data_IF_937499441986
#
_entry.id   IF_937499441986
#
_cell.length_a   1.000
_cell.length_b   1.000
_cell.length_c   1.000
_cell.angle_alpha   90.00
_cell.angle_beta   90.00
_cell.angle_gamma   90.00
#
_symmetry.space_group_name_H-M   'P 1'
#
loop_
_entity.id
_entity.type
_entity.pdbx_description
1 polymer ?
#
# COMPACT_ATOMS: atom_id res chain seq x y z
N UNK A 1 27.43 -3.71 14.84
CA UNK A 1 25.85 -3.23 14.18
C UNK A 1 26.40 -2.21 13.18
N UNK A 2 25.98 -2.44 12.23
CA UNK A 2 26.32 -1.39 10.77
C UNK A 2 25.07 -1.14 10.32
N UNK A 3 24.15 0.21 10.94
CA UNK A 3 22.83 0.65 10.29
C UNK A 3 23.66 1.47 8.91
N UNK A 4 23.01 0.71 8.00
CA UNK A 4 22.95 1.22 6.63
C UNK A 4 21.82 1.88 6.15
N UNK A 5 22.05 3.26 6.67
CA UNK A 5 21.30 4.29 5.80
C UNK A 5 21.15 4.43 4.56
N UNK A 6 20.51 3.83 3.62
CA UNK A 6 20.48 3.74 2.16
C UNK A 6 19.76 5.36 2.24
N UNK A 7 20.64 6.20 2.10
CA UNK A 7 20.09 8.04 1.87
C UNK A 7 19.63 7.84 0.06
N UNK A 8 18.67 7.03 -0.27
CA UNK A 8 17.89 7.66 -1.79
C UNK A 8 17.90 8.72 -1.32
N UNK A 9 18.82 9.89 -1.83
CA UNK A 9 18.46 11.03 -1.77
C UNK A 9 16.42 11.04 -3.05
N UNK A 10 15.78 11.45 -1.66
CA UNK A 10 14.64 11.51 -2.48
C UNK A 10 14.70 13.20 -3.17
N UNK A 11 15.01 13.44 -3.94
CA UNK A 11 14.75 14.77 -4.91
C UNK A 11 13.45 15.28 -4.46
N UNK A 12 13.29 16.60 -3.56
CA UNK A 12 12.19 17.41 -3.08
C UNK A 12 11.37 17.56 -4.27
N UNK A 13 10.20 17.71 -4.20
CA UNK A 13 9.79 18.18 -5.00
C UNK A 13 9.47 19.88 -4.75
N UNK A 14 9.41 20.69 -6.20
CA UNK A 14 8.70 21.88 -5.71
C UNK A 14 7.50 22.10 -5.79
N UNK A 15 7.07 23.17 -4.74
CA UNK A 15 5.33 22.91 -4.41
C UNK A 15 4.66 23.40 -5.79
N UNK A 16 5.08 23.93 -6.92
CA UNK A 16 4.20 23.67 -7.90
C UNK A 16 4.39 22.69 -8.77
N UNK A 17 5.13 21.52 -8.45
CA UNK A 17 4.86 20.35 -8.72
C UNK A 17 3.55 19.64 -7.84
N UNK A 18 4.07 19.72 -6.65
CA UNK A 18 3.22 18.91 -5.27
C UNK A 18 2.11 19.71 -5.35
N UNK A 19 1.70 20.91 -5.91
CA UNK A 19 0.34 21.67 -6.07
C UNK A 19 -0.27 20.61 -7.71
N UNK A 20 0.73 20.34 -8.42
CA UNK A 20 -0.08 19.75 -9.81
C UNK A 20 -0.52 18.20 -9.50
N UNK A 21 0.67 17.59 -8.31
CA UNK A 21 -0.20 16.06 -8.58
C UNK A 21 -0.96 16.19 -7.43
N UNK A 22 -0.90 16.78 -6.52
CA UNK A 22 -2.63 16.94 -5.66
C UNK A 22 -3.78 16.77 -6.33
N UNK A 23 -3.50 17.99 -7.09
CA UNK A 23 -4.85 18.82 -7.80
C UNK A 23 -5.12 17.53 -8.72
N UNK A 24 -4.15 17.09 -9.56
CA UNK A 24 -4.69 15.61 -10.66
C UNK A 24 -5.26 14.54 -9.72
N UNK A 25 -4.60 14.27 -8.66
CA UNK A 25 -4.96 13.24 -7.71
C UNK A 25 -6.08 13.38 -7.28
N UNK A 26 -6.85 14.33 -6.64
CA UNK A 26 -7.92 14.64 -5.99
C UNK A 26 -9.38 14.32 -7.13
N UNK A 27 -8.98 14.81 -8.62
CA UNK A 27 -9.76 14.75 -9.62
C UNK A 27 -10.14 12.99 -9.67
N UNK A 28 -9.08 12.40 -9.72
CA UNK A 28 -8.95 11.16 -9.87
C UNK A 28 -9.87 10.52 -9.02
N UNK A 29 -9.33 10.70 -7.52
CA UNK A 29 -10.03 10.34 -6.06
C UNK A 29 -11.04 10.29 -6.03
N UNK A 30 -11.36 11.46 -6.25
CA UNK A 30 -12.65 12.02 -6.21
C UNK A 30 -13.81 11.35 -7.42
N UNK A 31 -14.01 10.69 -8.05
CA UNK A 31 -14.65 10.47 -9.34
C UNK A 31 -14.49 9.02 -9.37
N UNK A 32 -13.36 8.46 -8.68
CA UNK A 32 -13.11 6.62 -8.59
C UNK A 32 -13.33 6.21 -7.89
N UNK A 33 -13.11 6.53 -6.49
CA UNK A 33 -13.32 6.09 -5.05
C UNK A 33 -11.51 5.34 -5.24
N UNK A 34 -11.60 5.30 -4.11
CA UNK A 34 -10.16 4.05 -3.89
C UNK A 34 -10.21 2.97 -3.91
N UNK A 35 -11.19 1.89 -3.82
CA UNK A 35 -11.51 0.63 -4.37
C UNK A 35 -11.10 0.40 -6.06
N UNK A 36 -11.27 1.20 -6.72
CA UNK A 36 -11.53 1.18 -8.14
C UNK A 36 -9.98 1.52 -8.77
N UNK A 37 -9.67 2.24 -7.84
CA UNK A 37 -8.02 3.01 -8.33
C UNK A 37 -7.22 1.81 -7.94
N UNK A 38 -7.23 1.66 -6.56
CA UNK A 38 -6.55 0.46 -6.19
C UNK A 38 -6.52 -0.94 -6.80
N UNK A 39 -7.93 -1.17 -7.40
CA UNK A 39 -8.58 -2.61 -8.21
C UNK A 39 -7.73 -2.39 -9.87
N UNK A 40 -7.55 -1.32 -9.86
CA UNK A 40 -6.86 -1.12 -11.69
C UNK A 40 -5.37 -0.98 -11.05
N UNK A 41 -4.73 -0.86 -10.34
CA UNK A 41 -3.51 -0.81 -10.22
C UNK A 41 -3.28 -2.53 -9.85
N UNK A 42 -3.35 -2.91 -8.83
CA UNK A 42 -3.50 -4.37 -8.28
C UNK A 42 -3.48 -5.37 -9.26
N UNK A 43 -4.82 -5.25 -10.63
CA UNK A 43 -4.79 -5.78 -11.36
C UNK A 43 -4.11 -5.90 -12.51
N UNK A 44 -3.28 -4.74 -12.93
CA UNK A 44 -2.07 -4.29 -13.59
C UNK A 44 -0.90 -5.11 -13.23
N UNK A 45 -0.43 -4.81 -11.91
CA UNK A 45 0.39 -5.63 -11.08
C UNK A 45 0.48 -7.12 -11.47
N UNK A 46 -0.79 -7.98 -11.31
CA UNK A 46 -0.68 -8.78 -11.65
C UNK A 46 -0.78 -9.42 -12.74
N UNK A 47 -1.21 -8.29 -13.81
CA UNK A 47 -0.79 -8.84 -14.96
C UNK A 47 0.54 -9.17 -15.59
N UNK A 48 1.53 -7.68 -14.81
CA UNK A 48 2.36 -8.18 -15.31
C UNK A 48 3.39 -8.96 -14.48
N UNK A 49 3.33 -8.78 -13.17
CA UNK A 49 3.97 -10.05 -12.56
C UNK A 49 3.01 -11.12 -11.80
N UNK A 50 2.83 -12.20 -12.32
CA UNK A 50 2.03 -13.23 -12.53
C UNK A 50 2.23 -14.04 -10.55
N UNK A 51 2.92 -13.82 -10.38
CA UNK A 51 3.93 -14.32 -8.92
C UNK A 51 3.28 -13.28 -7.88
N UNK A 52 2.89 -12.45 -7.99
CA UNK A 52 2.35 -11.29 -7.01
C UNK A 52 0.40 -11.84 -6.76
N UNK A 53 -0.33 -12.25 -7.50
CA UNK A 53 -1.47 -12.90 -7.38
C UNK A 53 -1.59 -14.33 -6.87
N UNK A 54 -0.37 -14.92 -6.84
CA UNK A 54 -0.03 -16.54 -5.93
C UNK A 54 0.46 -16.05 -4.88
N UNK A 55 1.34 -15.10 -4.48
CA UNK A 55 1.71 -14.57 -2.87
C UNK A 55 0.27 -14.14 -2.01
N UNK A 56 -0.60 -13.50 -2.56
CA UNK A 56 -1.78 -13.41 -1.98
C UNK A 56 -2.54 -14.09 -1.82
N UNK A 57 -2.45 -15.50 -2.38
CA UNK A 57 -3.48 -16.55 -2.10
C UNK A 57 -2.62 -17.10 -1.24
N UNK A 58 -1.26 -17.41 -1.15
CA UNK A 58 -0.68 -17.82 0.08
C UNK A 58 -1.04 -17.45 1.49
N UNK A 59 -1.40 -16.29 1.35
CA UNK A 59 -1.89 -15.52 2.49
C UNK A 59 -2.94 -16.38 3.13
N UNK A 60 -3.16 -17.23 4.29
CA UNK A 60 -4.53 -17.58 4.86
C UNK A 60 -5.14 -16.58 5.07
N UNK A 61 -6.70 -16.68 4.97
CA UNK A 61 -7.63 -16.16 4.46
C UNK A 61 -8.00 -15.46 6.07
N UNK A 62 -7.91 -13.96 6.39
CA UNK A 62 -7.98 -13.71 7.87
C UNK A 62 -9.75 -13.58 8.28
N UNK A 63 -9.54 -14.13 9.19
CA UNK A 63 -10.86 -14.36 10.17
C UNK A 63 -12.19 -13.35 9.38
N UNK A 64 -11.80 -12.56 9.44
CA UNK A 64 -12.81 -11.22 8.70
C UNK A 64 -13.28 -11.06 7.85
N UNK A 65 -12.59 -12.21 6.76
CA UNK A 65 -13.05 -12.31 5.18
C UNK A 65 -13.78 -12.72 5.03
N UNK A 66 -15.18 -12.96 4.31
CA UNK A 66 -15.86 -14.14 3.90
C UNK A 66 -15.38 -15.19 3.02
N UNK A 67 -14.21 -14.28 2.32
CA UNK A 67 -13.62 -15.33 0.93
C UNK A 67 -12.31 -14.39 0.68
N UNK A 68 -11.44 -14.71 -0.25
CA UNK A 68 -10.31 -14.16 -1.09
C UNK A 68 -10.45 -13.21 -1.76
N UNK A 69 -11.65 -12.67 -2.21
CA UNK A 69 -12.43 -11.77 -2.95
C UNK A 69 -12.70 -10.88 -2.05
N UNK A 70 -12.86 -10.58 -1.35
CA UNK A 70 -13.63 -9.89 -0.38
C UNK A 70 -12.19 -9.51 0.52
N UNK A 71 -11.55 -10.17 0.67
CA UNK A 71 -10.24 -9.54 1.31
C UNK A 71 -9.53 -9.24 0.40
N UNK A 72 -9.57 -9.52 -0.67
CA UNK A 72 -8.11 -8.37 -2.08
C UNK A 72 -9.27 -7.20 -2.49
N UNK A 73 -10.36 -7.60 -2.12
CA UNK A 73 -11.11 -6.22 -2.51
C UNK A 73 -10.82 -4.95 -1.72
N UNK A 74 -10.58 -5.28 0.24
CA UNK A 74 -10.49 -4.75 1.24
C UNK A 74 -8.62 -4.54 1.04
N UNK A 75 -7.77 -5.38 0.37
CA UNK A 75 -6.19 -4.80 -0.43
C UNK A 75 -6.42 -3.78 -0.75
N UNK A 76 -6.87 -3.98 -2.21
CA UNK A 76 -7.06 -3.11 -3.18
C UNK A 76 -7.66 -1.63 -2.54
N UNK A 77 -8.30 -1.37 -2.00
CA UNK A 77 -9.31 -0.29 -1.08
C UNK A 77 -7.73 0.41 -0.43
N UNK A 78 -7.22 -0.14 0.53
CA UNK A 78 -6.37 0.13 1.05
C UNK A 78 -4.80 0.80 0.35
N UNK A 79 -4.67 0.14 -1.09
CA UNK A 79 -3.81 0.61 -1.71
C UNK A 79 -4.34 2.04 -2.39
N UNK A 80 -5.21 2.04 -2.87
CA UNK A 80 -5.65 3.40 -2.53
C UNK A 80 -5.88 4.31 -1.98
N UNK A 81 -6.19 4.12 -0.35
CA UNK A 81 -5.95 4.96 0.62
C UNK A 81 -4.78 5.34 0.83
N UNK A 82 -3.64 4.66 0.62
CA UNK A 82 -2.24 4.85 0.97
C UNK A 82 -1.36 5.49 0.23
N UNK A 83 -1.75 5.45 -1.37
CA UNK A 83 -1.86 6.19 -2.32
C UNK A 83 -2.02 7.72 -1.65
N UNK A 84 -3.56 7.75 -1.22
CA UNK A 84 -4.04 9.09 -1.39
C UNK A 84 -3.24 10.01 -0.06
N UNK A 85 -3.08 9.24 1.01
CA UNK A 85 -1.93 9.63 1.96
C UNK A 85 -1.04 10.21 1.79
N UNK A 86 0.06 9.58 0.95
CA UNK A 86 0.95 9.88 0.47
C UNK A 86 1.22 11.04 -0.42
N UNK A 87 0.10 11.21 -1.25
CA UNK A 87 -0.13 12.53 -1.92
C UNK A 87 -0.85 13.62 -1.34
N UNK A 88 -0.95 13.26 0.32
CA UNK A 88 -1.68 14.53 1.07
C UNK A 88 -0.61 15.11 1.85
N UNK A 89 0.85 14.15 1.91
CA UNK A 89 1.92 14.34 2.76
C UNK A 89 3.39 14.55 1.20
N UNK A 90 3.32 14.81 0.52
CA UNK A 90 4.44 14.91 -0.60
C UNK A 90 5.52 16.55 -0.22
N UNK A 91 4.85 17.41 0.84
CA UNK A 91 5.75 18.21 1.15
C UNK A 91 6.50 17.94 1.91
N UNK A 92 5.75 16.67 3.15
CA UNK A 92 6.96 16.24 4.10
C UNK A 92 6.48 14.84 4.30
N UNK A 93 7.64 14.27 3.85
CA UNK A 93 7.07 12.39 3.45
C UNK A 93 7.59 12.08 5.37
N UNK A 94 8.34 12.41 6.12
CA UNK A 94 8.65 12.27 6.98
C UNK A 94 7.43 11.81 8.24
N UNK A 95 6.32 12.54 7.59
CA UNK A 95 4.65 12.28 8.20
C UNK A 95 4.22 10.76 8.08
N UNK A 96 4.90 9.90 6.87
CA UNK A 96 4.64 8.77 6.52
C UNK A 96 5.46 7.71 6.87
N UNK A 97 6.59 8.18 7.46
CA UNK A 97 7.65 7.07 7.58
C UNK A 97 7.20 5.84 8.33
N UNK A 98 7.05 6.22 9.22
CA UNK A 98 6.48 5.09 10.10
C UNK A 98 4.98 4.35 9.88
N UNK A 99 4.38 4.94 9.08
CA UNK A 99 3.24 3.59 8.20
C UNK A 99 3.83 3.35 6.85
N UNK A 100 4.68 3.94 6.29
CA UNK A 100 5.98 3.07 5.11
C UNK A 100 6.62 1.68 5.72
N UNK A 101 7.28 2.23 6.83
CA UNK A 101 8.01 1.04 7.22
C UNK A 101 7.07 -0.04 7.97
N UNK A 102 5.79 0.36 8.60
CA UNK A 102 4.85 -0.73 8.87
C UNK A 102 4.24 -1.59 7.65
N UNK A 103 3.62 -0.99 6.91
CA UNK A 103 3.39 -1.54 5.53
C UNK A 103 4.68 -2.34 5.00
N UNK A 104 5.54 -2.23 4.72
CA UNK A 104 7.31 -2.75 4.26
C UNK A 104 7.20 -3.85 5.26
N UNK A 105 6.86 -3.83 6.56
CA UNK A 105 7.33 -4.57 7.64
C UNK A 105 6.46 -6.04 6.82
N UNK A 106 5.30 -5.69 7.08
CA UNK A 106 3.91 -6.35 6.75
C UNK A 106 4.35 -7.79 5.26
N UNK A 107 4.58 -7.04 4.78
CA UNK A 107 5.02 -7.37 2.83
C UNK A 107 6.13 -8.38 2.88
N UNK A 108 7.32 -7.86 3.76
CA UNK A 108 8.38 -8.08 4.16
C UNK A 108 8.45 -9.67 4.86
N UNK A 109 7.53 -9.70 6.07
CA UNK A 109 7.41 -10.99 6.72
C UNK A 109 6.49 -11.81 6.07
N UNK A 110 5.22 -11.72 5.14
CA UNK A 110 4.78 -12.87 4.24
C UNK A 110 5.64 -13.24 3.23
N UNK A 111 6.80 -12.52 2.58
CA UNK A 111 7.58 -12.82 1.30
C UNK A 111 8.48 -13.98 2.09
N UNK A 112 8.98 -13.59 3.77
CA UNK A 112 10.02 -15.12 4.12
C UNK A 112 8.68 -15.87 5.12
N UNK A 113 7.48 -16.21 4.84
CA UNK A 113 6.51 -17.22 5.31
C UNK A 113 6.32 -16.85 6.79
N UNK A 114 6.82 -15.36 7.40
CA UNK A 114 6.94 -15.01 8.95
C UNK A 114 5.88 -14.46 9.52
N UNK A 115 4.50 -14.32 9.32
CA UNK A 115 3.68 -14.12 9.49
C UNK A 115 2.73 -14.77 10.50
N UNK A 116 2.98 -14.45 11.99
CA UNK A 116 2.17 -15.16 13.23
C UNK A 116 0.97 -14.31 13.18
N UNK A 117 0.17 -15.37 14.09
CA UNK A 117 -1.79 -15.09 14.35
C UNK A 117 -1.55 -14.13 14.93
N UNK A 118 -0.91 -13.21 15.65
CA UNK A 118 -1.07 -11.92 16.39
C UNK A 118 -0.91 -10.60 15.07
N UNK A 119 -0.50 -11.39 14.23
CA UNK A 119 -0.17 -10.27 12.81
C UNK A 119 -1.17 -10.12 12.09
N UNK A 120 -1.54 -11.52 11.90
CA UNK A 120 -3.23 -11.52 11.10
C UNK A 120 -4.04 -10.48 11.53
N UNK A 121 -3.97 -9.73 13.24
CA UNK A 121 -4.65 -8.93 13.79
C UNK A 121 -4.46 -7.53 13.61
N UNK A 122 -2.74 -7.59 12.83
CA UNK A 122 -2.52 -6.07 12.20
C UNK A 122 -2.79 -5.86 10.74
N UNK A 123 -2.97 -7.12 9.77
CA UNK A 123 -4.33 -6.79 8.91
C UNK A 123 -5.84 -6.84 9.32
N UNK A 124 -6.31 -7.12 10.16
CA UNK A 124 -7.51 -6.65 10.48
C UNK A 124 -7.33 -5.19 10.74
N UNK A 125 -6.17 -4.72 11.00
CA UNK A 125 -7.07 -3.00 11.05
C UNK A 125 -6.05 -1.83 10.38
N UNK A 126 -5.41 -2.82 9.09
CA UNK A 126 -5.00 -1.82 8.35
C UNK A 126 -5.51 -1.80 6.50
N UNK A 127 -6.71 -3.30 6.23
CA UNK A 127 -7.19 -3.41 5.48
C UNK A 127 -8.97 -3.35 5.88
#
# INVERSE_FOLDING_TARGET
MSGRQTTTTLIPLTCAQIHLVRSLWRQIYTSKGPTVIGSSIYHRLCFKCPQVKEQIRRVPLPQKFLNYDSFIKAHCKAIGELIDQVVEHLDNLDNMANELIRVGQVHAKLLRGELTGKQELELRQTL
#
